data_IF_974054603707
#
_entry.id   IF_974054603707
#
_cell.length_a   1.000
_cell.length_b   1.000
_cell.length_c   1.000
_cell.angle_alpha   90.00
_cell.angle_beta   90.00
_cell.angle_gamma   90.00
#
_symmetry.space_group_name_H-M   'P 1'
#
loop_
_entity.id
_entity.type
_entity.pdbx_description
1 polymer ?
#
# COMPACT_ATOMS: atom_id res chain seq x y z
N UNK A 1 -40.30 -4.17 58.48
CA UNK A 1 -40.71 -4.22 56.98
C UNK A 1 -39.57 -2.97 56.44
N UNK A 2 -38.99 -3.76 55.57
CA UNK A 2 -38.82 -2.88 53.88
C UNK A 2 -37.85 -1.57 53.95
N UNK A 3 -35.90 -1.84 54.10
CA UNK A 3 -35.20 -1.04 53.37
C UNK A 3 -35.03 0.39 52.81
N UNK A 4 -34.84 1.13 53.11
CA UNK A 4 -33.30 1.51 52.45
C UNK A 4 -32.48 2.80 52.71
N UNK A 5 -31.40 2.80 52.95
CA UNK A 5 -30.27 3.27 52.55
C UNK A 5 -29.84 4.91 52.37
N UNK A 6 -29.15 5.20 53.61
CA UNK A 6 -28.41 6.14 53.60
C UNK A 6 -27.43 6.96 52.65
N UNK A 7 -27.52 8.31 53.34
CA UNK A 7 -26.68 9.77 52.56
C UNK A 7 -25.26 9.51 51.73
N UNK A 8 -25.12 10.14 50.89
CA UNK A 8 -24.31 11.79 50.44
C UNK A 8 -23.49 12.24 50.89
N UNK A 9 -22.60 12.56 50.07
CA UNK A 9 -21.88 14.11 50.29
C UNK A 9 -20.13 13.68 51.12
N UNK A 10 -19.13 13.73 50.17
CA UNK A 10 -18.52 14.55 49.12
C UNK A 10 -16.90 14.87 49.41
N UNK A 11 -16.12 15.01 48.38
CA UNK A 11 -15.25 15.82 48.39
C UNK A 11 -13.38 15.37 47.78
N UNK A 12 -13.13 15.90 46.98
CA UNK A 12 -12.11 16.26 46.44
C UNK A 12 -10.23 15.79 46.59
N UNK A 13 -9.71 14.80 45.37
CA UNK A 13 -8.49 16.20 45.24
C UNK A 13 -7.33 14.64 45.33
N UNK A 14 -6.96 14.21 44.60
CA UNK A 14 -5.62 14.15 43.97
C UNK A 14 -4.92 14.65 42.73
N UNK A 15 -4.09 15.64 42.41
CA UNK A 15 -3.23 16.07 41.24
C UNK A 15 -2.23 15.33 41.64
N UNK A 16 -1.56 14.48 40.60
CA UNK A 16 -0.29 13.60 40.54
C UNK A 16 0.23 14.55 39.40
N UNK A 17 1.41 15.97 40.20
CA UNK A 17 1.91 16.48 38.93
C UNK A 17 3.32 15.49 38.40
N UNK A 18 3.67 15.38 37.23
CA UNK A 18 5.14 14.68 36.76
C UNK A 18 6.03 15.46 36.13
N UNK A 19 6.92 15.67 37.20
CA UNK A 19 8.22 16.20 36.33
C UNK A 19 9.32 15.43 37.15
N UNK A 20 10.29 14.66 36.34
CA UNK A 20 11.61 14.98 36.07
C UNK A 20 12.06 14.24 35.29
N UNK A 21 13.11 14.17 33.93
CA UNK A 21 14.01 13.77 33.24
C UNK A 21 14.85 12.72 33.55
N UNK A 22 14.70 11.69 32.68
CA UNK A 22 16.75 11.04 32.48
C UNK A 22 16.94 9.96 33.70
N UNK A 23 17.36 9.10 32.96
CA UNK A 23 18.33 7.94 32.93
C UNK A 23 17.75 6.63 34.14
N UNK A 24 17.56 5.49 33.60
CA UNK A 24 17.93 4.19 34.56
C UNK A 24 17.03 4.28 35.17
N UNK A 25 16.45 2.59 35.23
CA UNK A 25 15.61 1.67 36.08
C UNK A 25 15.56 1.94 37.45
N UNK A 26 14.74 1.84 37.51
CA UNK A 26 14.34 1.92 39.44
C UNK A 26 13.00 1.56 39.70
N UNK A 27 12.92 0.55 40.24
CA UNK A 27 11.15 0.14 40.49
C UNK A 27 11.12 0.57 41.71
N UNK A 28 9.83 1.30 41.68
CA UNK A 28 8.59 2.24 43.17
C UNK A 28 7.61 1.29 43.21
N UNK A 29 8.17 0.85 44.56
CA UNK A 29 6.78 0.17 45.55
C UNK A 29 6.38 1.18 46.30
N UNK A 30 5.37 1.95 46.23
CA UNK A 30 4.90 2.75 47.69
C UNK A 30 4.23 1.57 48.07
N UNK A 31 4.96 1.50 49.29
CA UNK A 31 3.99 0.68 50.61
C UNK A 31 3.71 1.88 52.14
N UNK A 32 2.39 1.91 51.59
CA UNK A 32 1.44 2.41 52.21
C UNK A 32 0.66 1.36 53.45
N UNK A 33 1.74 0.90 54.73
CA UNK A 33 1.06 0.18 55.94
C UNK A 33 -0.76 0.19 56.34
N UNK A 34 -1.58 -0.71 55.94
CA UNK A 34 -2.64 -1.06 56.14
C UNK A 34 -2.86 -2.65 55.64
N UNK A 35 -2.54 -3.31 56.64
CA UNK A 35 -2.87 -5.08 55.97
C UNK A 35 -4.36 -5.84 55.59
N UNK A 36 -4.41 -5.43 54.05
CA UNK A 36 -5.54 -6.73 53.95
C UNK A 36 -4.85 -7.87 53.21
N UNK A 37 -4.84 -9.11 53.61
CA UNK A 37 -4.41 -10.05 53.53
C UNK A 37 -4.76 -10.98 52.05
N UNK A 38 -5.67 -10.26 51.48
CA UNK A 38 -6.12 -10.64 49.99
C UNK A 38 -5.71 -9.92 48.56
N UNK A 39 -4.71 -9.29 48.97
CA UNK A 39 -3.51 -8.62 47.95
C UNK A 39 -2.36 -9.35 47.29
N UNK A 40 -3.35 -10.59 46.49
CA UNK A 40 -2.40 -10.62 45.17
C UNK A 40 -1.59 -10.15 44.14
N UNK A 41 -0.28 -9.42 44.43
CA UNK A 41 0.34 -8.76 43.83
C UNK A 41 0.40 -9.08 42.39
N UNK A 42 -0.78 -9.15 41.91
CA UNK A 42 -0.35 -9.35 40.18
C UNK A 42 0.72 -8.44 39.62
N UNK A 43 2.20 -9.18 39.84
CA UNK A 43 2.95 -8.71 38.88
C UNK A 43 1.96 -8.97 37.23
N UNK A 44 1.93 -7.73 36.52
CA UNK A 44 1.42 -7.67 35.44
C UNK A 44 3.06 -8.18 34.34
N UNK A 45 2.64 -9.32 34.22
CA UNK A 45 3.69 -9.72 33.23
C UNK A 45 4.03 -8.68 32.13
N UNK A 46 5.24 -8.30 31.79
CA UNK A 46 5.45 -7.06 30.64
C UNK A 46 5.02 -7.87 29.28
N UNK A 47 4.03 -7.58 28.90
CA UNK A 47 3.62 -7.73 27.12
C UNK A 47 4.76 -7.84 26.66
N UNK A 48 4.94 -8.92 26.10
CA UNK A 48 6.20 -9.25 24.96
C UNK A 48 6.38 -8.15 23.79
N UNK A 49 7.38 -7.91 23.38
CA UNK A 49 7.55 -6.98 22.25
C UNK A 49 9.06 -7.52 21.35
N UNK A 50 8.28 -7.65 20.22
CA UNK A 50 9.45 -8.01 19.04
C UNK A 50 10.42 -6.78 18.77
N UNK A 51 11.74 -7.77 18.90
CA UNK A 51 12.88 -6.80 18.49
C UNK A 51 13.02 -7.14 16.84
N UNK A 52 12.75 -5.66 16.41
CA UNK A 52 12.75 -5.58 14.46
C UNK A 52 14.12 -5.86 13.99
N UNK A 53 15.17 -5.86 14.75
CA UNK A 53 16.37 -6.18 14.32
C UNK A 53 16.68 -7.04 14.37
N UNK A 54 16.37 -8.25 15.45
CA UNK A 54 16.61 -9.56 15.80
C UNK A 54 15.89 -10.33 14.42
N UNK A 55 14.44 -10.01 14.10
CA UNK A 55 13.66 -10.51 12.79
C UNK A 55 14.46 -10.33 11.48
N UNK A 56 14.88 -9.14 11.36
CA UNK A 56 15.45 -8.64 9.78
C UNK A 56 16.87 -9.00 10.05
N UNK A 57 17.67 -9.66 10.82
CA UNK A 57 18.87 -10.16 10.77
C UNK A 57 18.53 -11.82 10.46
N UNK A 58 17.90 -12.40 10.68
CA UNK A 58 17.05 -13.54 10.93
C UNK A 58 16.47 -13.89 9.24
N UNK A 59 16.30 -12.98 8.69
CA UNK A 59 15.97 -12.85 7.24
C UNK A 59 17.15 -12.44 6.20
N UNK A 60 18.07 -11.84 6.86
CA UNK A 60 19.43 -11.44 5.92
C UNK A 60 20.92 -12.15 5.89
N UNK A 61 20.33 -13.05 7.27
CA UNK A 61 21.37 -14.01 6.93
C UNK A 61 21.23 -15.55 7.27
N UNK A 62 21.78 -16.62 6.44
CA UNK A 62 21.56 -17.81 5.91
C UNK A 62 21.28 -18.65 7.67
N UNK A 63 20.45 -18.32 8.56
CA UNK A 63 20.47 -19.22 9.81
C UNK A 63 19.25 -20.10 9.96
N UNK A 64 19.91 -20.81 10.17
CA UNK A 64 18.92 -22.25 10.42
C UNK A 64 17.62 -22.26 10.54
N UNK A 65 17.23 -23.71 9.48
CA UNK A 65 16.13 -24.48 9.18
C UNK A 65 16.06 -25.26 10.22
N UNK A 66 14.77 -25.25 10.82
CA UNK A 66 14.45 -26.37 12.19
C UNK A 66 13.73 -27.49 11.84
N UNK A 67 14.48 -28.83 11.93
CA UNK A 67 14.67 -29.94 11.29
C UNK A 67 13.15 -30.79 11.86
N UNK A 68 12.27 -30.15 13.12
CA UNK A 68 11.24 -31.14 13.83
C UNK A 68 9.82 -29.92 13.97
N UNK A 69 8.90 -29.90 13.64
CA UNK A 69 7.27 -29.11 13.79
C UNK A 69 6.74 -30.59 14.26
N UNK A 70 5.88 -31.07 15.06
CA UNK A 70 5.02 -31.58 15.25
C UNK A 70 3.71 -31.45 15.33
N UNK A 71 3.09 -30.85 13.96
CA UNK A 71 2.26 -30.25 13.95
C UNK A 71 0.53 -30.73 14.87
N UNK A 72 -0.19 -30.01 14.91
CA UNK A 72 -1.47 -29.97 15.38
C UNK A 72 -2.18 -29.06 15.80
N UNK A 73 -2.76 -28.16 14.92
CA UNK A 73 -3.47 -27.06 15.20
C UNK A 73 -3.38 -25.67 15.83
N UNK A 74 -4.37 -24.88 16.16
CA UNK A 74 -4.30 -23.40 16.01
C UNK A 74 -3.68 -23.11 18.12
N UNK A 75 -3.64 -24.09 18.64
CA UNK A 75 -2.52 -23.89 20.09
C UNK A 75 -1.41 -24.12 19.59
N UNK A 76 0.08 -23.58 20.11
CA UNK A 76 1.09 -23.92 20.50
C UNK A 76 1.31 -25.04 21.12
N UNK A 77 -0.01 -25.86 21.53
CA UNK A 77 -0.14 -27.29 22.41
C UNK A 77 -0.54 -27.86 21.42
N UNK A 78 -0.41 -29.51 21.17
CA UNK A 78 -0.72 -30.41 20.21
C UNK A 78 -2.28 -30.94 21.05
N UNK A 79 -3.11 -31.51 20.79
CA UNK A 79 -4.93 -31.68 21.33
C UNK A 79 -4.65 -32.38 22.57
N UNK A 80 -3.66 -33.00 22.83
CA UNK A 80 -3.28 -33.11 24.07
C UNK A 80 -3.00 -32.40 25.44
N UNK A 81 -2.57 -31.02 24.71
CA UNK A 81 -1.85 -30.62 25.56
C UNK A 81 -0.77 -30.00 25.48
N UNK A 82 0.15 -30.61 24.87
CA UNK A 82 1.71 -30.72 25.45
C UNK A 82 2.10 -29.66 24.10
N UNK A 83 3.22 -28.68 25.08
CA UNK A 83 3.73 -27.76 24.13
C UNK A 83 4.74 -28.06 23.19
N UNK A 84 4.02 -27.53 22.16
CA UNK A 84 4.31 -27.91 20.25
C UNK A 84 6.21 -27.50 20.29
N UNK A 85 6.98 -26.67 21.32
CA UNK A 85 7.91 -26.12 21.61
C UNK A 85 9.15 -26.48 21.93
N UNK A 86 9.00 -27.71 22.99
CA UNK A 86 9.77 -28.85 23.29
C UNK A 86 10.82 -29.79 22.67
N UNK A 87 11.76 -29.04 22.23
CA UNK A 87 13.14 -29.94 21.67
C UNK A 87 13.24 -28.74 20.24
N UNK A 88 12.49 -27.86 19.84
CA UNK A 88 13.11 -26.88 18.90
C UNK A 88 14.00 -25.87 18.67
N UNK A 89 14.81 -25.83 18.00
CA UNK A 89 15.76 -24.62 18.11
C UNK A 89 15.65 -23.71 17.47
N UNK A 90 14.60 -22.89 17.94
CA UNK A 90 13.89 -21.65 17.70
C UNK A 90 15.24 -20.48 17.93
N UNK A 91 15.23 -18.79 17.22
CA UNK A 91 15.83 -17.39 17.55
C UNK A 91 14.82 -17.25 18.09
N UNK A 92 15.66 -16.64 19.32
CA UNK A 92 14.71 -15.71 20.08
C UNK A 92 14.80 -14.26 19.59
N UNK A 93 13.77 -13.78 19.48
CA UNK A 93 13.71 -12.36 18.96
C UNK A 93 12.98 -11.76 19.67
N UNK A 94 12.67 -11.62 21.13
CA UNK A 94 12.19 -11.04 22.22
C UNK A 94 13.15 -9.52 22.42
N UNK A 95 12.40 -8.26 22.15
CA UNK A 95 13.26 -6.94 22.63
C UNK A 95 13.81 -7.40 23.77
N UNK A 96 13.67 -7.77 25.05
CA UNK A 96 14.43 -7.86 26.56
C UNK A 96 15.34 -9.22 26.28
N UNK A 97 15.36 -9.75 24.99
CA UNK A 97 16.17 -11.21 25.48
C UNK A 97 15.68 -12.46 26.06
N UNK A 98 14.53 -12.30 26.73
CA UNK A 98 13.70 -13.20 27.69
C UNK A 98 13.70 -14.58 27.06
N UNK A 99 13.53 -14.62 25.59
CA UNK A 99 13.21 -16.10 24.96
C UNK A 99 11.57 -16.16 25.29
N UNK A 100 10.76 -15.03 25.60
CA UNK A 100 9.41 -14.71 25.14
C UNK A 100 8.49 -15.08 23.68
N UNK A 101 9.55 -14.81 23.22
CA UNK A 101 9.46 -14.28 21.31
C UNK A 101 10.43 -15.28 20.82
N UNK A 102 9.76 -16.49 19.65
CA UNK A 102 10.93 -17.07 18.61
C UNK A 102 10.77 -16.99 17.39
N UNK A 103 11.55 -17.15 16.80
CA UNK A 103 10.85 -17.49 14.93
C UNK A 103 11.44 -18.49 14.62
N UNK A 104 11.13 -18.99 13.68
CA UNK A 104 11.08 -20.34 13.34
C UNK A 104 10.88 -20.61 12.03
N UNK A 105 11.39 -21.43 10.76
CA UNK A 105 11.49 -21.07 9.73
C UNK A 105 11.64 -22.71 8.94
N UNK A 106 10.52 -23.22 8.43
CA UNK A 106 10.69 -24.72 7.84
C UNK A 106 9.78 -23.81 6.62
N UNK A 107 10.77 -25.13 5.71
CA UNK A 107 9.43 -25.48 4.03
C UNK A 107 9.12 -23.36 3.61
N UNK A 108 10.04 -22.50 3.61
CA UNK A 108 9.80 -21.22 2.99
C UNK A 108 8.17 -20.69 3.97
N UNK A 109 7.88 -21.14 5.20
CA UNK A 109 6.96 -20.46 6.05
C UNK A 109 7.91 -20.31 7.71
N UNK A 110 7.77 -18.69 7.70
CA UNK A 110 7.89 -18.59 8.88
C UNK A 110 6.68 -18.41 9.62
N UNK A 111 7.01 -18.62 10.96
CA UNK A 111 6.41 -19.33 12.41
C UNK A 111 7.04 -17.45 13.59
N UNK A 112 6.23 -17.03 13.72
CA UNK A 112 7.04 -15.97 14.60
C UNK A 112 5.56 -16.99 16.08
N UNK A 113 6.09 -17.46 17.70
CA UNK A 113 5.64 -18.13 18.51
C UNK A 113 5.92 -17.36 19.96
N UNK A 114 5.00 -17.20 20.75
CA UNK A 114 5.02 -16.77 21.92
C UNK A 114 3.78 -16.89 23.11
N UNK A 115 4.61 -17.48 23.84
CA UNK A 115 2.66 -17.87 25.14
C UNK A 115 1.65 -16.74 25.52
N UNK A 116 2.20 -15.63 25.14
CA UNK A 116 0.89 -14.04 25.27
C UNK A 116 1.16 -13.80 23.68
N UNK A 117 0.32 -12.59 23.55
CA UNK A 117 0.40 -12.23 22.11
C UNK A 117 1.13 -10.67 22.22
N UNK A 118 2.31 -10.82 20.71
CA UNK A 118 3.21 -10.16 20.74
C UNK A 118 2.75 -8.89 20.45
N UNK A 119 3.17 -7.78 21.01
CA UNK A 119 2.98 -6.73 20.17
C UNK A 119 3.31 -6.49 19.40
N UNK A 120 3.64 -5.69 18.64
CA UNK A 120 3.98 -5.26 17.51
C UNK A 120 4.76 -3.75 17.34
N UNK A 121 5.81 -3.08 17.82
CA UNK A 121 6.00 -1.85 17.39
C UNK A 121 5.50 -0.52 16.50
N UNK A 122 5.42 0.65 17.13
CA UNK A 122 4.55 1.45 16.16
C UNK A 122 5.38 1.87 15.08
N UNK A 123 6.26 1.74 14.80
CA UNK A 123 6.77 1.53 13.84
C UNK A 123 7.49 -0.23 13.50
N UNK A 124 6.93 -0.75 12.47
CA UNK A 124 7.05 -1.77 12.24
C UNK A 124 7.15 -2.13 10.91
N UNK A 125 8.10 -0.83 10.25
CA UNK A 125 8.40 -1.04 8.40
C UNK A 125 9.58 -2.48 8.37
N UNK A 126 8.99 -2.05 7.49
CA UNK A 126 10.57 -3.63 6.88
C UNK A 126 10.69 -4.94 7.87
N UNK A 127 9.82 -5.19 8.70
CA UNK A 127 9.78 -6.40 9.50
C UNK A 127 10.37 -7.48 8.78
N UNK A 128 9.71 -7.88 7.66
CA UNK A 128 10.11 -9.19 6.91
C UNK A 128 10.71 -8.75 5.61
N UNK A 129 11.59 -7.47 5.14
CA UNK A 129 11.79 -7.08 4.40
C UNK A 129 13.18 -8.03 3.37
N UNK A 130 13.17 -8.14 2.34
CA UNK A 130 14.05 -8.78 1.50
C UNK A 130 14.12 -10.24 1.95
N UNK A 131 13.20 -11.01 2.13
CA UNK A 131 13.02 -12.48 2.90
C UNK A 131 12.86 -13.16 1.97
N UNK A 132 13.28 -12.92 1.05
CA UNK A 132 13.42 -13.28 -0.44
C UNK A 132 12.57 -15.18 -1.17
N UNK A 133 13.30 -15.80 0.23
CA UNK A 133 12.56 -17.09 0.37
C UNK A 133 11.22 -17.69 1.10
N UNK A 134 10.52 -16.37 1.82
CA UNK A 134 9.40 -16.51 2.10
C UNK A 134 8.07 -16.64 1.54
N UNK A 135 7.75 -18.04 1.84
CA UNK A 135 6.64 -17.87 1.06
C UNK A 135 4.77 -17.89 2.13
N UNK A 136 5.38 -17.56 3.12
CA UNK A 136 4.26 -17.40 4.16
C UNK A 136 4.69 -16.97 5.56
N UNK A 137 3.55 -16.48 5.99
CA UNK A 137 4.18 -16.09 7.74
C UNK A 137 2.89 -16.14 8.46
N UNK A 138 3.04 -16.85 9.36
CA UNK A 138 1.60 -16.72 10.62
C UNK A 138 1.95 -16.10 11.62
N UNK A 139 1.12 -15.35 11.49
CA UNK A 139 0.54 -13.90 12.00
C UNK A 139 -0.40 -13.89 13.56
N UNK A 140 -0.79 -15.68 13.71
CA UNK A 140 -1.44 -15.47 14.81
C UNK A 140 -1.33 -15.16 16.49
N UNK A 141 -0.19 -14.80 16.59
CA UNK A 141 0.70 -14.63 17.67
C UNK A 141 0.62 -13.09 17.58
N UNK A 142 0.64 -12.44 16.88
CA UNK A 142 0.77 -10.60 16.73
C UNK A 142 -0.39 -9.66 16.39
N UNK A 143 -0.35 -8.96 18.11
CA UNK A 143 -1.13 -7.83 17.93
C UNK A 143 -0.05 -6.61 16.99
N UNK A 144 -1.10 -5.88 15.98
CA UNK A 144 -0.94 -4.76 15.25
C UNK A 144 -1.15 -3.87 15.51
N UNK A 145 -2.59 -3.76 16.38
CA UNK A 145 -3.58 -2.25 17.08
C UNK A 145 -2.18 -0.90 16.80
N UNK A 146 -1.32 -1.15 17.87
CA UNK A 146 -0.60 0.05 17.87
C UNK A 146 0.20 0.31 16.89
N UNK A 147 0.30 -0.64 15.14
CA UNK A 147 1.18 -0.19 14.16
C UNK A 147 0.58 0.84 13.88
N UNK A 148 1.54 2.14 13.46
CA UNK A 148 1.46 3.18 12.65
C UNK A 148 2.27 3.00 10.72
N UNK A 149 2.94 2.47 11.47
CA UNK A 149 4.12 2.33 9.75
C UNK A 149 4.05 0.69 9.77
N UNK A 150 3.38 0.23 8.55
CA UNK A 150 3.53 -0.88 7.86
C UNK A 150 4.31 -0.59 6.63
N UNK A 151 4.91 0.34 6.01
CA UNK A 151 5.63 0.67 4.99
C UNK A 151 6.78 -0.67 4.87
N UNK A 152 6.46 -1.50 3.66
CA UNK A 152 7.82 -2.16 3.51
C UNK A 152 7.74 -3.57 4.39
N UNK A 153 6.62 -3.57 5.21
CA UNK A 153 6.66 -4.99 6.02
C UNK A 153 7.02 -6.10 5.29
N UNK A 154 6.52 -6.69 3.96
CA UNK A 154 6.57 -7.59 3.37
C UNK A 154 7.56 -7.37 1.69
N UNK A 155 8.10 -6.51 1.84
CA UNK A 155 8.72 -5.57 0.23
C UNK A 155 9.88 -7.01 0.10
N UNK A 156 9.76 -7.25 -0.99
CA UNK A 156 10.43 -8.14 -1.99
C UNK A 156 10.68 -9.92 -1.20
N UNK A 157 9.06 -9.49 -0.47
CA UNK A 157 9.21 -11.18 -0.13
C UNK A 157 8.42 -12.37 -1.15
N UNK A 158 9.32 -13.57 -1.62
CA UNK A 158 8.24 -14.50 -2.24
C UNK A 158 7.28 -15.25 -1.93
N UNK A 159 6.23 -14.38 -1.28
CA UNK A 159 4.70 -14.62 -0.53
C UNK A 159 3.70 -15.48 -1.47
N UNK A 160 3.63 -16.57 -1.39
CA UNK A 160 2.39 -17.41 -1.96
C UNK A 160 1.18 -17.62 -1.55
N UNK A 161 0.97 -16.93 -0.50
CA UNK A 161 -0.16 -17.11 0.82
C UNK A 161 0.14 -15.88 1.50
N UNK A 162 -1.06 -15.31 1.75
CA UNK A 162 -0.44 -14.65 3.34
C UNK A 162 -2.06 -14.46 4.21
N UNK A 163 -2.38 -15.33 5.80
CA UNK A 163 -3.16 -14.84 6.14
C UNK A 163 -3.27 -13.54 7.47
N UNK A 164 -3.82 -11.98 6.48
CA UNK A 164 -4.28 -10.94 7.16
C UNK A 164 -5.35 -10.75 8.25
N UNK A 165 -5.89 -11.79 8.33
CA UNK A 165 -7.43 -11.65 9.39
C UNK A 165 -6.98 -11.22 10.59
N UNK A 166 -5.68 -11.56 10.94
CA UNK A 166 -5.25 -10.89 12.69
C UNK A 166 -4.50 -9.80 12.50
N UNK A 167 -4.85 -8.99 11.50
CA UNK A 167 -3.57 -7.37 11.40
C UNK A 167 -4.92 -6.18 11.15
N UNK A 168 -4.61 -5.75 12.45
CA UNK A 168 -5.64 -4.39 13.20
C UNK A 168 -4.42 -3.73 12.38
N UNK A 169 -5.10 -2.82 11.49
CA UNK A 169 -4.73 -1.99 10.46
C UNK A 169 -5.19 -0.53 10.74
N UNK A 170 -6.13 -0.58 12.01
CA UNK A 170 -7.03 0.93 12.54
C UNK A 170 -5.70 1.57 12.62
N UNK A 171 -4.90 1.62 13.41
CA UNK A 171 -3.91 2.39 13.50
C UNK A 171 -2.80 3.23 12.34
N UNK A 172 -2.85 2.64 11.52
CA UNK A 172 -2.01 2.71 10.35
C UNK A 172 -1.63 4.23 9.74
N UNK A 173 -0.69 5.05 9.39
CA UNK A 173 -0.77 6.05 8.77
C UNK A 173 0.24 5.74 7.51
N UNK A 174 0.77 4.90 7.21
CA UNK A 174 2.11 4.45 6.35
C UNK A 174 1.53 3.22 5.83
N UNK A 175 1.49 2.99 5.01
CA UNK A 175 1.43 1.26 4.08
C UNK A 175 2.12 1.12 2.78
N UNK A 176 2.87 2.54 2.57
CA UNK A 176 4.19 2.66 1.41
C UNK A 176 4.53 1.18 0.71
N UNK A 177 4.55 0.60 -0.21
CA UNK A 177 5.30 -0.20 -0.64
C UNK A 177 5.27 -1.46 0.36
N UNK A 178 4.31 -1.89 1.16
CA UNK A 178 3.92 -2.79 2.15
C UNK A 178 4.06 -4.39 1.24
N UNK A 179 3.29 -4.61 0.11
CA UNK A 179 3.34 -5.59 -0.64
C UNK A 179 4.74 -5.53 -2.15
N UNK A 180 5.17 -4.56 -2.12
CA UNK A 180 6.54 -4.54 -3.28
C UNK A 180 6.85 -5.53 -3.73
N UNK A 181 7.23 -5.90 -4.38
CA UNK A 181 8.15 -6.73 -5.47
C UNK A 181 7.59 -8.61 -4.45
N UNK A 182 6.64 -8.44 -4.31
CA UNK A 182 5.63 -9.86 -3.87
C UNK A 182 5.16 -10.77 -4.92
N UNK A 183 6.27 -11.08 -5.93
CA UNK A 183 5.85 -11.79 -7.42
C UNK A 183 5.08 -12.59 -7.08
N UNK A 184 5.21 -13.83 -6.14
CA UNK A 184 4.33 -15.17 -6.32
C UNK A 184 3.18 -15.02 -5.92
N UNK A 185 2.45 -13.62 -5.42
CA UNK A 185 0.99 -13.64 -4.98
C UNK A 185 0.50 -13.76 -6.27
N UNK A 186 -1.03 -14.53 -5.94
CA UNK A 186 -1.99 -14.87 -6.64
C UNK A 186 -3.31 -14.03 -6.67
N UNK A 187 -3.42 -13.86 -5.30
CA UNK A 187 -4.90 -13.58 -4.51
C UNK A 187 -4.24 -12.83 -2.90
N UNK A 188 -4.71 -11.94 -2.74
CA UNK A 188 -4.47 -11.23 -1.41
C UNK A 188 -5.89 -11.25 -1.16
N UNK A 189 -6.77 -11.14 0.22
CA UNK A 189 -7.66 -11.11 1.23
C UNK A 189 -7.55 -9.65 2.36
N UNK A 190 -7.89 -8.49 1.87
CA UNK A 190 -7.62 -7.23 2.34
C UNK A 190 -8.45 -6.34 2.88
N UNK A 191 -9.87 -7.51 2.92
CA UNK A 191 -11.26 -7.35 3.57
C UNK A 191 -11.52 -6.77 4.93
N UNK A 192 -10.24 -7.35 6.22
CA UNK A 192 -10.22 -6.74 7.40
C UNK A 192 -9.93 -5.33 7.07
N UNK A 193 -8.93 -4.55 5.93
CA UNK A 193 -7.97 -3.32 6.32
C UNK A 193 -8.80 -2.38 6.69
N UNK A 194 -8.74 -1.19 7.67
CA UNK A 194 -9.04 -0.13 7.87
C UNK A 194 -8.09 1.10 7.62
N UNK A 195 -8.51 1.41 6.85
CA UNK A 195 -6.99 2.29 5.88
C UNK A 195 -7.66 3.49 6.26
N UNK A 196 -8.37 3.88 7.35
CA UNK A 196 -8.86 5.66 7.43
C UNK A 196 -8.02 6.55 7.79
N UNK A 197 -7.11 6.27 8.47
CA UNK A 197 -6.42 6.79 8.86
C UNK A 197 -4.83 7.41 8.25
N UNK A 198 -4.68 6.47 6.65
CA UNK A 198 -3.53 5.82 6.13
C UNK A 198 -2.85 6.98 5.05
N UNK A 199 -2.76 7.56 4.85
CA UNK A 199 -1.82 8.95 4.27
C UNK A 199 -0.99 8.39 3.18
N UNK A 200 -0.07 7.48 3.20
CA UNK A 200 0.51 7.24 1.82
C UNK A 200 0.32 5.78 1.51
N UNK A 201 -0.11 5.48 0.48
CA UNK A 201 0.09 3.67 -0.47
C UNK A 201 0.51 3.65 -1.44
N UNK A 202 1.54 4.85 -1.13
CA UNK A 202 2.53 4.72 -3.05
C UNK A 202 2.86 2.86 -2.99
N UNK A 203 3.72 2.65 -4.19
CA UNK A 203 3.99 1.53 -4.58
C UNK A 203 3.43 0.24 -3.83
N UNK A 204 2.37 0.24 -3.24
CA UNK A 204 1.70 -1.08 -2.31
C UNK A 204 1.71 -1.88 -2.66
N UNK A 205 1.73 -2.01 -4.45
CA UNK A 205 1.32 -3.36 -4.73
C UNK A 205 2.28 -3.46 -5.89
N UNK A 206 3.39 -2.87 -6.04
CA UNK A 206 4.37 -2.85 -7.21
C UNK A 206 5.07 -3.79 -7.13
N UNK A 207 4.67 -4.91 -8.25
CA UNK A 207 5.81 -5.77 -8.72
C UNK A 207 4.85 -6.97 -8.50
N UNK A 208 3.86 -7.09 -7.71
CA UNK A 208 2.86 -8.05 -7.75
C UNK A 208 2.56 -9.12 -8.97
N UNK A 209 3.50 -9.22 -9.62
CA UNK A 209 2.84 -9.72 -10.92
C UNK A 209 2.29 -10.73 -11.38
N UNK A 210 2.10 -11.37 -10.55
CA UNK A 210 1.27 -13.21 -10.48
C UNK A 210 -0.53 -12.50 -9.99
N UNK A 211 -0.65 -11.32 -9.37
CA UNK A 211 -2.05 -10.86 -9.17
C UNK A 211 -2.48 -10.83 -10.01
N UNK A 212 -4.17 -11.92 -9.54
CA UNK A 212 -5.00 -11.61 -10.59
C UNK A 212 -5.77 -11.11 -10.94
N UNK A 213 -5.95 -10.42 -9.40
CA UNK A 213 -7.73 -9.34 -9.29
C UNK A 213 -6.91 -8.86 -8.12
N UNK A 214 -7.74 -7.40 -7.76
CA UNK A 214 -7.49 -7.19 -6.16
C UNK A 214 -9.21 -6.46 -5.91
N UNK A 215 -9.74 -6.68 -4.77
CA UNK A 215 -10.65 -6.26 -4.38
C UNK A 215 -10.49 -5.29 -3.11
N UNK A 216 -10.38 -4.26 -3.25
CA UNK A 216 -10.36 -3.02 -2.30
C UNK A 216 -11.55 -2.14 -1.67
N UNK A 217 -12.19 -2.75 -1.46
CA UNK A 217 -14.19 -2.74 -1.38
C UNK A 217 -13.76 -1.91 0.35
N UNK A 218 -12.98 -2.78 0.95
CA UNK A 218 -12.72 -2.34 2.31
C UNK A 218 -11.73 -0.93 2.70
N UNK A 219 -10.81 -0.73 1.80
CA UNK A 219 -10.63 0.77 1.96
C UNK A 219 -11.09 2.23 2.11
N UNK A 220 -10.83 2.89 2.71
CA UNK A 220 -11.08 3.86 2.95
C UNK A 220 -9.83 5.31 2.54
N UNK A 221 -9.76 5.81 1.68
CA UNK A 221 -8.57 6.72 0.99
C UNK A 221 -8.74 7.33 0.99
N UNK A 222 -9.59 8.21 1.84
CA UNK A 222 -10.13 9.89 2.16
C UNK A 222 -9.09 10.84 2.52
N UNK A 223 -8.41 10.06 3.36
CA UNK A 223 -6.71 11.18 3.72
C UNK A 223 -5.31 10.76 3.01
N UNK A 224 -5.73 9.90 2.04
CA UNK A 224 -4.14 9.42 1.23
C UNK A 224 -3.80 10.46 0.35
N UNK A 225 -2.89 11.13 0.57
CA UNK A 225 -2.21 12.05 0.06
C UNK A 225 -1.22 11.65 -1.68
N UNK A 226 -0.64 10.47 -1.28
CA UNK A 226 0.51 9.91 -2.37
C UNK A 226 -0.25 8.67 -2.93
N UNK A 227 -0.55 8.28 -3.86
CA UNK A 227 -0.41 6.58 -4.47
C UNK A 227 0.19 6.49 -5.61
N UNK A 228 1.50 6.77 -5.84
CA UNK A 228 2.35 6.74 -7.09
C UNK A 228 2.67 5.67 -7.04
N UNK A 229 2.27 4.35 -8.12
CA UNK A 229 3.23 3.09 -8.42
C UNK A 229 2.48 2.09 -7.83
N UNK A 230 1.27 2.83 -7.33
CA UNK A 230 0.41 1.76 -6.33
C UNK A 230 0.12 0.28 -7.33
N UNK A 231 -0.45 0.19 -8.17
CA UNK A 231 -0.79 -1.00 -8.81
C UNK A 231 0.26 -1.07 -9.87
N UNK A 232 1.73 -0.60 -10.33
CA UNK A 232 2.48 -0.70 -10.83
C UNK A 232 3.00 -1.89 -11.47
N UNK A 233 2.92 -2.30 -12.67
CA UNK A 233 3.14 -4.19 -12.61
C UNK A 233 4.56 -4.05 -13.66
N UNK A 234 5.32 -5.05 -13.42
CA UNK A 234 6.27 -5.06 -14.42
C UNK A 234 6.41 -6.22 -15.00
N UNK A 235 6.61 -5.83 -16.80
CA UNK A 235 6.55 -6.68 -17.57
C UNK A 235 7.21 -8.48 -17.40
N UNK A 236 6.49 -9.16 -16.69
CA UNK A 236 7.34 -10.43 -17.02
C UNK A 236 6.61 -11.36 -17.73
N UNK A 237 5.99 -10.87 -19.11
CA UNK A 237 5.57 -11.47 -20.12
C UNK A 237 3.84 -11.58 -19.99
N UNK A 238 3.04 -12.63 -20.09
CA UNK A 238 1.58 -12.61 -19.95
C UNK A 238 1.48 -11.92 -18.44
N UNK A 239 0.66 -10.82 -19.04
CA UNK A 239 -0.22 -9.66 -17.94
C UNK A 239 -1.09 -10.68 -17.01
N UNK A 240 -1.18 -10.97 -15.74
CA UNK A 240 -2.21 -11.49 -15.06
C UNK A 240 -2.76 -10.58 -14.40
N UNK A 241 -3.04 -9.46 -13.97
CA UNK A 241 -3.65 -8.23 -13.39
C UNK A 241 -4.67 -7.91 -14.26
N UNK A 242 -6.36 -8.34 -14.28
CA UNK A 242 -7.12 -8.19 -14.80
C UNK A 242 -8.36 -7.30 -14.71
N UNK A 243 -8.48 -7.24 -13.21
CA UNK A 243 -9.67 -6.73 -12.63
C UNK A 243 -8.88 -5.58 -11.44
N UNK A 244 -9.56 -4.42 -10.97
CA UNK A 244 -8.95 -3.43 -9.89
C UNK A 244 -10.77 -3.45 -9.34
N UNK A 245 -11.06 -3.16 -8.46
CA UNK A 245 -12.06 -2.94 -7.38
C UNK A 245 -11.60 -1.52 -6.89
N UNK A 246 -12.21 -0.28 -7.39
CA UNK A 246 -11.92 1.07 -7.12
C UNK A 246 -13.45 1.70 -6.31
N UNK A 247 -14.15 0.91 -6.15
CA UNK A 247 -15.48 1.72 -6.29
C UNK A 247 -15.59 2.56 -4.89
N UNK A 248 -14.81 2.18 -3.77
CA UNK A 248 -15.10 3.29 -2.92
C UNK A 248 -13.55 4.42 -2.70
N UNK A 249 -12.58 4.23 -3.83
CA UNK A 249 -12.10 5.28 -3.18
C UNK A 249 -12.14 6.79 -3.55
N UNK A 250 -11.68 7.43 -2.54
CA UNK A 250 -11.88 8.58 -2.55
C UNK A 250 -10.47 9.23 -2.45
N UNK A 251 -10.43 10.27 -4.08
CA UNK A 251 -8.76 10.68 -4.48
C UNK A 251 -8.98 11.95 -3.87
N UNK A 252 -9.43 12.79 -3.54
CA UNK A 252 -10.07 14.33 -3.29
C UNK A 252 -8.38 14.87 -2.44
N UNK A 253 -8.21 14.19 -2.17
CA UNK A 253 -6.62 14.99 -1.02
C UNK A 253 -5.44 13.79 -1.82
N UNK A 254 -5.57 13.79 -3.22
CA UNK A 254 -4.28 12.50 -3.69
C UNK A 254 -3.72 14.18 -4.28
N UNK A 255 -2.23 13.99 -4.29
CA UNK A 255 -1.34 15.30 -4.78
C UNK A 255 -0.69 14.18 -6.01
N UNK A 256 -0.43 13.34 -5.62
CA UNK A 256 0.51 12.30 -6.74
C UNK A 256 -0.18 10.79 -7.00
N UNK A 257 -0.28 10.61 -8.23
CA UNK A 257 -0.81 9.38 -9.21
C UNK A 257 0.43 9.41 -10.18
N UNK A 258 1.75 9.59 -10.44
CA UNK A 258 2.31 8.93 -10.99
C UNK A 258 2.62 7.43 -10.92
N UNK A 259 3.01 7.02 -12.25
CA UNK A 259 3.11 5.61 -12.34
C UNK A 259 1.87 5.05 -12.08
N UNK A 260 0.56 5.07 -11.53
CA UNK A 260 -0.19 4.20 -10.60
C UNK A 260 -0.97 2.89 -10.76
N UNK A 261 -0.98 3.08 -12.26
CA UNK A 261 -1.48 2.10 -13.19
C UNK A 261 -0.34 1.18 -14.41
N UNK A 262 0.91 1.96 -13.88
CA UNK A 262 1.78 1.94 -15.09
C UNK A 262 1.90 -0.01 -15.11
N UNK A 263 2.24 -0.13 -16.74
CA UNK A 263 2.01 -1.73 -17.14
C UNK A 263 1.05 -2.86 -16.33
N UNK A 264 0.05 -2.16 -15.74
CA UNK A 264 -1.13 -3.33 -15.93
C UNK A 264 -1.91 -3.15 -17.21
N UNK A 265 -0.80 -4.23 -18.22
CA UNK A 265 -1.93 -4.75 -19.19
C UNK A 265 -2.74 -5.55 -19.42
N UNK A 266 -2.73 -6.36 -18.65
CA UNK A 266 -4.04 -7.00 -18.69
C UNK A 266 -5.15 -6.43 -18.00
N UNK A 267 -5.55 -5.27 -17.73
CA UNK A 267 -6.76 -4.36 -17.63
C UNK A 267 -7.64 -3.94 -18.79
N UNK A 268 -8.85 -4.41 -19.15
CA UNK A 268 -9.32 -4.20 -20.41
C UNK A 268 -10.02 -2.73 -20.49
N UNK A 269 -10.79 -2.57 -19.22
CA UNK A 269 -11.55 -1.14 -18.88
C UNK A 269 -11.25 -0.90 -17.42
N UNK A 270 -11.18 0.24 -16.94
CA UNK A 270 -11.11 0.70 -15.75
C UNK A 270 -11.95 2.05 -15.77
N UNK A 271 -12.67 2.09 -14.02
CA UNK A 271 -13.95 2.75 -13.91
C UNK A 271 -13.13 3.68 -12.67
N UNK A 272 -12.95 4.87 -13.20
CA UNK A 272 -12.32 6.04 -12.36
C UNK A 272 -13.40 7.10 -12.32
N UNK A 273 -14.88 6.91 -13.20
CA UNK A 273 -15.63 7.47 -12.87
C UNK A 273 -15.87 8.60 -11.52
N UNK A 274 -15.24 8.08 -10.36
CA UNK A 274 -15.43 8.59 -9.11
C UNK A 274 -14.12 9.05 -8.46
N UNK A 275 -13.04 9.35 -9.11
CA UNK A 275 -11.59 9.93 -8.81
C UNK A 275 -11.67 11.57 -9.27
N UNK A 276 -11.92 11.96 -8.10
CA UNK A 276 -11.40 13.54 -7.91
C UNK A 276 -9.54 13.88 -8.41
N UNK A 277 -9.51 14.72 -9.07
CA UNK A 277 -8.16 14.73 -9.42
C UNK A 277 -8.01 16.21 -9.29
N UNK A 278 -8.62 16.92 -8.57
CA UNK A 278 -8.45 18.42 -8.67
C UNK A 278 -7.51 18.61 -8.10
N UNK A 279 -6.17 18.16 -6.93
CA UNK A 279 -5.36 18.11 -5.90
C UNK A 279 -3.77 17.49 -6.80
N UNK A 280 -4.05 17.08 -8.11
CA UNK A 280 -3.20 16.23 -8.19
C UNK A 280 -2.43 17.05 -9.20
N UNK A 281 -0.89 16.67 -8.94
CA UNK A 281 0.60 17.77 -9.21
C UNK A 281 0.92 16.84 -10.11
N UNK A 282 1.17 15.61 -10.05
CA UNK A 282 1.85 14.93 -11.13
C UNK A 282 0.84 13.84 -11.55
N UNK A 283 1.03 13.69 -12.61
CA UNK A 283 0.06 12.21 -13.38
C UNK A 283 1.28 11.82 -14.23
N UNK A 284 2.48 11.61 -14.60
CA UNK A 284 3.10 11.07 -15.13
C UNK A 284 3.42 9.57 -15.15
N UNK A 285 3.48 9.28 -16.19
CA UNK A 285 2.89 7.20 -16.26
C UNK A 285 2.08 6.71 -16.02
N UNK A 286 1.13 7.18 -15.84
CA UNK A 286 -0.50 7.01 -15.12
C UNK A 286 -0.41 5.75 -15.46
N UNK A 287 -0.80 5.71 -16.93
CA UNK A 287 -1.30 5.04 -17.91
C UNK A 287 -0.14 4.14 -18.23
N UNK A 288 1.09 4.13 -18.59
CA UNK A 288 1.99 3.89 -19.38
C UNK A 288 2.05 2.76 -19.61
N UNK A 289 1.96 1.78 -20.78
CA UNK A 289 2.10 0.38 -20.84
C UNK A 289 0.73 -0.42 -20.80
N UNK A 290 -0.15 0.46 -19.99
CA UNK A 290 -2.02 -0.24 -20.13
C UNK A 290 -2.12 -1.00 -21.35
N UNK A 291 -1.46 -1.94 -22.37
CA UNK A 291 -1.88 -2.80 -23.40
C UNK A 291 -3.07 -3.06 -23.70
N UNK A 292 -3.53 -3.55 -22.81
CA UNK A 292 -4.85 -4.16 -23.06
C UNK A 292 -6.16 -3.21 -22.59
N UNK A 293 -5.91 -2.12 -22.16
CA UNK A 293 -6.88 -0.80 -22.02
C UNK A 293 -7.50 -0.22 -24.01
N UNK A 294 -9.06 -0.75 -23.69
CA UNK A 294 -9.47 -1.01 -25.21
C UNK A 294 -10.24 0.34 -24.95
N UNK A 295 -10.44 0.85 -23.86
CA UNK A 295 -11.62 2.34 -23.56
C UNK A 295 -10.75 2.74 -22.34
N UNK A 296 -11.15 3.94 -22.10
CA UNK A 296 -10.26 4.66 -20.78
C UNK A 296 -11.15 6.18 -20.65
N UNK A 297 -12.29 5.93 -19.38
CA UNK A 297 -12.85 7.50 -19.41
C UNK A 297 -12.27 7.82 -18.31
N UNK A 298 -11.93 9.16 -18.80
CA UNK A 298 -10.88 9.65 -17.92
C UNK A 298 -11.49 11.61 -17.97
N UNK A 299 -13.17 11.43 -18.27
CA UNK A 299 -13.89 12.68 -18.49
C UNK A 299 -14.10 13.69 -17.64
N UNK A 300 -14.22 12.84 -16.59
CA UNK A 300 -14.22 13.32 -14.53
C UNK A 300 -12.54 14.16 -14.26
N UNK A 301 -11.83 14.18 -15.15
CA UNK A 301 -10.34 14.49 -14.33
C UNK A 301 -10.69 15.97 -14.73
N UNK A 302 -10.39 16.83 -13.43
CA UNK A 302 -9.69 17.85 -13.14
C UNK A 302 -8.46 18.17 -13.17
N UNK A 303 -7.53 18.40 -14.45
CA UNK A 303 -5.91 18.44 -14.25
C UNK A 303 -5.45 20.02 -14.23
N UNK A 304 -6.09 21.05 -13.92
CA UNK A 304 -5.92 22.09 -13.71
C UNK A 304 -4.78 22.71 -12.68
N UNK A 305 -4.04 21.83 -11.88
CA UNK A 305 -2.74 21.50 -11.29
C UNK A 305 -2.02 20.53 -11.82
N UNK A 306 -2.02 20.05 -12.90
CA UNK A 306 -1.23 19.19 -13.17
C UNK A 306 -0.32 19.99 -13.73
N UNK A 307 0.87 19.45 -13.50
CA UNK A 307 2.38 20.11 -13.84
C UNK A 307 3.25 19.07 -14.71
N UNK A 308 3.36 17.60 -14.66
CA UNK A 308 3.47 16.62 -15.27
C UNK A 308 2.74 15.31 -15.64
N UNK A 309 2.40 15.45 -17.25
CA UNK A 309 1.75 14.24 -18.02
C UNK A 309 2.96 13.29 -18.67
N UNK A 310 4.26 14.16 -18.80
CA UNK A 310 5.42 12.77 -19.38
C UNK A 310 4.47 11.17 -19.35
N UNK A 311 4.73 10.82 -20.52
CA UNK A 311 4.03 9.12 -20.81
C UNK A 311 3.14 9.08 -20.09
N UNK A 312 2.22 9.30 -20.17
CA UNK A 312 0.49 9.03 -19.43
C UNK A 312 0.01 7.87 -19.99
N UNK A 313 0.12 7.86 -21.05
CA UNK A 313 -0.77 6.83 -21.79
C UNK A 313 0.38 6.29 -22.77
N UNK A 314 1.90 6.58 -22.43
CA UNK A 314 2.97 5.70 -23.08
C UNK A 314 2.17 4.13 -23.64
N UNK A 315 3.00 3.94 -24.72
CA UNK A 315 2.61 2.59 -25.35
C UNK A 315 0.83 1.79 -25.01
N UNK A 316 -0.35 2.58 -24.59
CA UNK A 316 -1.77 2.28 -24.80
C UNK A 316 -1.99 1.68 -26.26
N UNK A 317 -1.27 0.61 -26.87
CA UNK A 317 -1.69 0.09 -27.93
C UNK A 317 -3.66 -0.43 -27.79
N UNK A 318 -3.97 -0.95 -27.09
CA UNK A 318 -5.36 -0.87 -27.55
C UNK A 318 -6.12 0.00 -27.67
N UNK A 319 -6.07 1.71 -27.55
CA UNK A 319 -6.64 2.60 -26.87
C UNK A 319 -7.16 2.36 -28.64
N UNK A 320 -8.17 3.18 -29.23
CA UNK A 320 -8.34 3.90 -30.68
C UNK A 320 -9.19 5.12 -30.58
N UNK A 321 -9.38 5.52 -29.23
CA UNK A 321 -9.79 6.85 -29.04
C UNK A 321 -9.49 7.52 -27.64
N UNK A 322 -8.82 8.57 -27.43
CA UNK A 322 -8.93 8.93 -25.94
C UNK A 322 -9.63 10.75 -25.68
N UNK A 323 -10.64 10.53 -25.27
CA UNK A 323 -11.49 12.01 -24.69
C UNK A 323 -10.66 12.56 -23.53
N UNK A 324 -10.12 13.84 -23.64
CA UNK A 324 -9.40 14.80 -22.96
C UNK A 324 -10.13 16.26 -23.32
N UNK A 325 -11.50 16.42 -23.37
CA UNK A 325 -12.05 17.30 -23.64
C UNK A 325 -12.16 17.85 -22.41
N UNK A 326 -12.09 17.30 -21.23
CA UNK A 326 -12.29 17.76 -19.67
C UNK A 326 -10.61 18.18 -19.01
N UNK A 327 -9.72 17.92 -19.88
CA UNK A 327 -8.70 18.44 -19.14
C UNK A 327 -8.41 19.50 -19.55
N UNK A 328 -7.69 20.64 -18.39
CA UNK A 328 -7.00 21.98 -18.47
C UNK A 328 -5.68 21.35 -18.31
N UNK A 329 -4.67 21.79 -19.98
CA UNK A 329 -3.54 21.63 -19.90
C UNK A 329 -2.52 22.96 -19.38
N UNK A 330 -3.07 23.92 -18.91
CA UNK A 330 -2.87 25.52 -19.17
C UNK A 330 -1.14 25.45 -17.94
N UNK A 331 -1.24 24.44 -17.02
CA UNK A 331 0.18 24.82 -16.05
C UNK A 331 0.80 23.39 -16.30
N UNK A 332 0.65 22.38 -17.03
CA UNK A 332 1.67 21.07 -17.32
C UNK A 332 2.82 21.67 -18.13
N UNK A 333 3.76 21.41 -17.78
CA UNK A 333 5.25 22.07 -18.31
C UNK A 333 5.58 20.75 -19.14
N UNK A 334 5.27 19.42 -18.72
CA UNK A 334 5.98 17.97 -19.01
C UNK A 334 5.00 17.16 -19.45
N UNK A 335 5.25 17.04 -21.07
CA UNK A 335 4.15 16.24 -21.82
C UNK A 335 5.43 15.13 -22.73
N UNK A 336 6.79 15.02 -22.71
CA UNK A 336 7.52 13.96 -23.28
C UNK A 336 6.64 12.38 -23.43
N UNK A 337 6.97 11.70 -24.47
CA UNK A 337 6.19 10.47 -24.92
C UNK A 337 5.05 10.45 -24.72
N UNK A 338 3.90 11.47 -24.46
CA UNK A 338 2.73 11.14 -23.50
C UNK A 338 1.71 10.65 -24.11
N UNK A 339 1.42 10.62 -25.83
CA UNK A 339 0.91 9.24 -26.22
C UNK A 339 1.68 8.77 -26.70
N UNK A 340 3.03 8.46 -26.80
CA UNK A 340 4.02 7.49 -27.99
C UNK A 340 3.82 6.18 -27.62
N UNK A 341 3.58 5.52 -29.14
CA UNK A 341 3.71 4.22 -29.18
C UNK A 341 2.17 3.20 -29.50
N UNK A 342 0.86 4.57 -28.80
CA UNK A 342 -0.48 4.85 -29.28
C UNK A 342 -0.65 4.23 -30.84
N UNK A 343 0.01 3.01 -31.03
CA UNK A 343 -0.20 3.19 -32.83
C UNK A 343 -1.79 2.32 -33.20
N UNK A 344 -2.51 2.16 -32.46
CA UNK A 344 -4.03 1.98 -32.68
C UNK A 344 -5.11 3.15 -32.48
N UNK A 345 -4.48 4.29 -31.90
CA UNK A 345 -4.66 5.86 -31.35
C UNK A 345 -5.23 6.28 -33.02
N UNK A 346 -6.62 6.52 -33.12
CA UNK A 346 -7.45 7.35 -34.36
C UNK A 346 -7.54 8.71 -33.75
N UNK A 347 -7.97 9.18 -32.71
CA UNK A 347 -8.65 10.12 -32.39
C UNK A 347 -8.44 11.08 -31.17
N UNK A 348 -7.64 11.91 -30.95
CA UNK A 348 -7.31 12.49 -29.27
C UNK A 348 -8.65 13.89 -29.08
N UNK A 349 -9.64 13.20 -28.73
CA UNK A 349 -10.23 15.17 -28.34
C UNK A 349 -9.48 15.80 -27.53
N UNK A 350 -10.30 16.99 -27.78
CA UNK A 350 -8.95 18.40 -26.82
C UNK A 350 -10.61 19.26 -27.20
N UNK A 351 -10.51 20.14 -25.41
CA UNK A 351 -11.27 21.46 -25.89
C UNK A 351 -10.47 22.75 -25.58
N UNK A 352 -11.19 24.48 -25.38
CA UNK A 352 -10.83 25.23 -25.25
C UNK A 352 -9.83 25.23 -24.45
N UNK A 353 -10.17 24.22 -23.22
CA UNK A 353 -9.06 24.11 -22.15
C UNK A 353 -7.48 23.79 -22.37
N UNK A 354 -7.53 22.66 -23.66
CA UNK A 354 -5.68 22.21 -23.93
C UNK A 354 -5.19 23.49 -24.58
N UNK A 355 -4.10 23.43 -23.65
CA UNK A 355 -2.72 24.62 -24.06
C UNK A 355 -1.72 23.93 -23.66
N UNK A 356 -0.61 24.41 -24.62
CA UNK A 356 0.41 24.01 -24.73
C UNK A 356 1.64 24.89 -24.50
N UNK A 357 1.25 26.41 -24.01
CA UNK A 357 1.53 27.29 -24.23
C UNK A 357 3.18 27.61 -22.81
N UNK A 358 2.89 26.49 -22.37
CA UNK A 358 3.44 26.34 -20.84
C UNK A 358 4.64 25.28 -20.88
N UNK A 359 4.14 24.24 -22.04
CA UNK A 359 5.40 23.48 -22.29
C UNK A 359 6.35 23.52 -22.25
N UNK A 360 7.19 23.20 -21.62
CA UNK A 360 8.83 23.08 -21.68
C UNK A 360 9.56 21.64 -22.02
N UNK A 361 8.69 21.00 -22.27
CA UNK A 361 9.29 19.37 -22.42
C UNK A 361 7.98 18.69 -23.45
N UNK A 362 8.27 18.33 -24.74
CA UNK A 362 7.13 17.35 -25.05
C UNK A 362 8.14 16.24 -25.99
N UNK A 363 9.18 15.94 -25.73
CA UNK A 363 9.72 15.65 -26.60
C UNK A 363 8.99 14.13 -27.12
N UNK A 364 8.96 13.70 -28.40
CA UNK A 364 8.51 12.43 -28.69
C UNK A 364 7.05 12.56 -28.23
N UNK A 365 6.25 13.02 -27.84
CA UNK A 365 4.60 13.41 -27.68
C UNK A 365 3.90 12.15 -28.36
N UNK A 366 3.78 12.42 -29.96
CA UNK A 366 3.03 11.58 -30.77
C UNK A 366 3.75 10.36 -31.12
N UNK A 367 5.09 10.10 -31.22
CA UNK A 367 6.11 8.94 -31.61
C UNK A 367 5.37 7.72 -32.29
N UNK A 368 5.45 7.59 -32.88
CA UNK A 368 4.83 6.36 -33.38
C UNK A 368 3.31 6.12 -33.31
N UNK A 369 2.23 7.11 -33.18
CA UNK A 369 0.61 7.44 -32.99
C UNK A 369 0.85 6.88 -34.71
N UNK A 370 0.95 6.16 -35.35
CA UNK A 370 0.70 5.82 -37.33
C UNK A 370 -0.44 6.10 -37.72
N UNK A 371 -1.97 5.97 -36.65
CA UNK A 371 -3.44 5.68 -36.99
C UNK A 371 -3.38 7.11 -36.82
N UNK A 372 -3.14 7.59 -35.77
CA UNK A 372 -4.20 9.26 -35.63
C UNK A 372 -3.78 10.21 -36.72
N UNK A 373 -5.10 10.85 -36.57
CA UNK A 373 -5.47 11.62 -37.43
C UNK A 373 -6.71 12.92 -36.98
N UNK A 374 -5.60 13.80 -36.92
CA UNK A 374 -6.37 15.01 -36.59
C UNK A 374 -7.26 15.71 -37.37
N UNK A 375 -6.75 17.28 -37.54
CA UNK A 375 -7.09 17.94 -39.20
C UNK A 375 -5.89 17.28 -40.51
N UNK A 376 -4.92 16.88 -39.71
CA UNK A 376 -3.80 16.28 -40.54
C UNK A 376 -3.62 14.75 -39.95
N UNK A 377 -3.29 13.95 -40.79
CA UNK A 377 -2.21 12.86 -40.20
C UNK A 377 -0.92 12.81 -39.80
N UNK A 378 -1.06 11.94 -38.77
CA UNK A 378 0.51 11.41 -38.11
C UNK A 378 1.65 12.10 -39.00
N UNK A 379 2.91 12.50 -38.85
CA UNK A 379 3.70 12.99 -39.20
C UNK A 379 5.08 12.38 -38.60
N UNK A 380 5.94 11.33 -38.90
CA UNK A 380 7.30 11.08 -37.87
C UNK A 380 7.90 12.32 -38.32
N UNK A 381 8.20 13.15 -38.87
CA UNK A 381 8.89 14.90 -39.18
C UNK A 381 8.46 15.42 -37.90
N UNK A 382 7.44 15.48 -37.31
CA UNK A 382 6.75 16.34 -36.06
C UNK A 382 5.94 15.35 -34.94
N UNK A 383 6.60 15.35 -34.04
CA UNK A 383 5.88 14.56 -32.94
C UNK A 383 5.72 15.06 -31.64
N UNK A 384 6.63 16.31 -31.30
CA UNK A 384 6.09 16.92 -30.42
C UNK A 384 5.08 17.86 -30.16
N UNK A 385 4.70 18.70 -28.67
CA UNK A 385 3.27 19.30 -28.69
C UNK A 385 3.10 20.85 -29.86
N UNK A 386 3.79 21.06 -30.38
CA UNK A 386 3.83 21.69 -31.85
C UNK A 386 2.18 21.38 -32.38
N UNK A 387 2.24 20.00 -32.54
CA UNK A 387 0.93 19.07 -33.51
C UNK A 387 0.22 19.44 -32.58
N UNK A 388 0.62 19.36 -30.88
CA UNK A 388 -0.93 19.27 -29.63
C UNK A 388 -1.73 20.60 -30.07
N UNK A 389 -2.87 20.43 -30.94
CA UNK A 389 -4.28 21.34 -31.19
C UNK A 389 -5.08 20.88 -32.46
N UNK A 390 -5.87 21.61 -32.01
CA UNK A 390 -7.15 21.57 -33.07
C UNK A 390 -7.51 22.61 -34.23
N UNK A 391 -6.52 23.04 -33.91
CA UNK A 391 -6.36 23.99 -35.15
C UNK A 391 -5.74 23.29 -36.95
N UNK A 392 -5.65 23.96 -37.56
CA UNK A 392 -5.53 23.55 -39.53
C UNK A 392 -4.06 22.00 -39.48
N UNK A 393 -3.62 22.33 -38.59
CA UNK A 393 -2.04 21.38 -39.05
C UNK A 393 -1.82 20.54 -37.55
N UNK A 394 -3.14 20.40 -36.69
CA UNK A 394 -2.73 19.75 -35.75
C UNK A 394 -3.07 18.02 -35.72
N UNK A 395 -2.75 16.98 -34.64
CA UNK A 395 -3.32 15.86 -34.06
C UNK A 395 -4.38 15.69 -33.29
N UNK A 396 -4.79 16.96 -32.77
CA UNK A 396 -6.01 16.74 -31.97
C UNK A 396 -7.54 17.04 -32.75
N UNK A 397 -8.67 17.17 -31.90
CA UNK A 397 -10.03 16.96 -32.44
C UNK A 397 -10.26 17.72 -31.43
N UNK A 398 -11.29 18.74 -31.73
CA UNK A 398 -12.03 19.47 -30.91
C UNK A 398 -13.31 18.69 -30.91
N UNK A 399 -13.39 18.64 -29.20
CA UNK A 399 -15.08 18.50 -28.33
C UNK A 399 -15.02 19.39 -27.47
N UNK A 400 -16.48 19.82 -27.29
CA UNK A 400 -16.62 20.81 -26.08
C UNK A 400 -16.98 19.81 -25.25
N UNK A 401 -16.54 20.78 -23.91
CA UNK A 401 -16.70 19.99 -22.66
C UNK A 401 -18.63 19.75 -22.33
#
# INVERSE_FOLDING_TARGET
MIWSRFRKFAYIGLFVFLICLGMGMGIFALVSATINPYLSIYYAAAVPTLDKSAIQTYTNASKVVVDTFTSAGNDYRDSSGTNLIAGATGTNISSSGSGSIYAYYKSATLYILSPEKIVLPQDSSELFKDFSRLTEVQLNAVDTSNVSNFSKMFYNCKLSSLDLTNLDTYSATDMSYMFYGCENLTSLDLSNFKTTRVTDMSFMFYGCNNLTSLDLSSFNTSNVTDMSGMFWQEYTGTPKLTSINLSFFNTANVTDMSYMFKGCAGLINLNLSHFNTEKVVDMGYMFSDCKGLTSLNVTSFNTTNVVDMSNMFYTCNALTSLDLSSFNTSNVLYMNAMFAKCENLTTIYASAKWSTVSVVSSNSMFYDCVKLRGNISYSESVVDASRAHYSTNGYLTYKAN
#
